data_IF_794798397912
#
_entry.id   IF_794798397912
#
_cell.length_a   1.000
_cell.length_b   1.000
_cell.length_c   1.000
_cell.angle_alpha   90.00
_cell.angle_beta   90.00
_cell.angle_gamma   90.00
#
_symmetry.space_group_name_H-M   'P 1'
#
loop_
_entity.id
_entity.type
_entity.pdbx_description
1 polymer ?
#
# COMPACT_ATOMS: atom_id res chain seq x y z
N UNK A 1 9.33 10.85 16.40
CA UNK A 1 8.60 9.54 16.30
C UNK A 1 8.03 9.61 17.24
N UNK A 2 6.21 10.10 16.54
CA UNK A 2 5.05 9.89 17.66
C UNK A 2 5.14 8.15 17.80
N UNK A 3 5.20 7.27 16.90
CA UNK A 3 4.53 6.15 17.09
C UNK A 3 5.92 4.98 18.07
N UNK A 4 7.56 5.96 18.11
CA UNK A 4 8.49 5.08 19.09
C UNK A 4 8.09 5.69 20.49
N UNK A 5 7.56 5.74 21.28
CA UNK A 5 7.21 5.86 22.23
C UNK A 5 6.32 5.08 23.62
N UNK A 6 7.43 5.17 24.96
CA UNK A 6 6.78 4.48 26.34
C UNK A 6 5.01 4.07 26.18
N UNK A 7 4.48 5.29 26.29
CA UNK A 7 2.97 5.58 26.35
C UNK A 7 2.42 4.60 25.20
N UNK A 8 2.87 4.64 23.89
CA UNK A 8 2.03 3.70 22.66
C UNK A 8 2.91 2.46 22.25
N UNK A 9 3.94 2.12 23.25
CA UNK A 9 4.22 0.49 23.53
C UNK A 9 3.46 -0.20 24.50
N UNK A 10 3.32 0.54 25.60
CA UNK A 10 2.57 0.36 26.63
C UNK A 10 1.13 -0.54 26.00
N UNK A 11 0.12 0.61 25.13
CA UNK A 11 -1.11 0.43 24.46
C UNK A 11 -0.77 -0.83 23.86
N UNK A 12 0.09 -0.75 22.65
CA UNK A 12 -0.09 -1.87 21.96
C UNK A 12 -0.26 -3.39 22.72
N UNK A 13 1.11 -3.42 23.53
CA UNK A 13 1.01 -4.58 24.68
C UNK A 13 -0.14 -5.10 25.35
N UNK A 14 -1.08 -3.81 26.23
CA UNK A 14 -2.60 -4.53 26.44
C UNK A 14 -3.36 -4.87 25.47
N UNK A 15 -3.15 -4.14 24.38
CA UNK A 15 -4.14 -4.65 23.04
C UNK A 15 -3.50 -6.11 22.75
N UNK A 16 -2.53 -6.28 22.84
CA UNK A 16 -1.91 -7.21 22.25
C UNK A 16 -0.99 -7.39 20.85
N UNK A 17 -1.24 -6.15 20.80
CA UNK A 17 -1.26 -5.32 19.04
C UNK A 17 1.04 -5.13 18.64
N UNK A 18 1.33 -5.97 17.87
CA UNK A 18 2.57 -6.17 17.13
C UNK A 18 2.67 -5.05 16.68
N UNK A 19 4.03 -4.16 17.20
CA UNK A 19 4.50 -2.85 16.40
C UNK A 19 5.89 -3.57 15.52
N UNK A 20 5.69 -3.30 14.21
CA UNK A 20 6.61 -3.73 13.24
C UNK A 20 6.67 -2.05 12.40
N UNK A 21 8.15 -1.85 12.86
CA UNK A 21 8.85 -0.54 12.43
C UNK A 21 9.75 -0.61 10.84
N UNK A 22 8.97 0.36 10.02
CA UNK A 22 9.87 0.32 8.54
C UNK A 22 11.34 0.65 9.03
N UNK A 23 12.21 0.52 8.58
CA UNK A 23 14.03 0.91 8.66
C UNK A 23 13.89 2.71 7.99
N UNK A 24 14.03 3.55 8.66
CA UNK A 24 14.00 4.89 8.26
C UNK A 24 14.59 5.23 6.54
N UNK A 25 16.02 4.00 6.36
CA UNK A 25 16.42 3.75 4.95
C UNK A 25 14.79 3.30 3.74
N UNK A 26 14.02 3.00 3.98
CA UNK A 26 13.07 1.98 3.23
C UNK A 26 11.40 2.45 3.53
N UNK A 27 11.58 3.71 2.88
CA UNK A 27 10.31 4.43 3.13
C UNK A 27 8.63 4.05 1.88
N UNK A 28 9.62 2.98 0.81
CA UNK A 28 8.59 1.91 0.21
C UNK A 28 7.98 1.15 1.25
N UNK A 29 8.25 0.87 2.43
CA UNK A 29 7.41 -0.20 3.33
C UNK A 29 5.94 0.27 4.00
N UNK A 30 5.98 1.56 3.90
CA UNK A 30 4.93 2.43 4.53
C UNK A 30 4.41 3.29 2.53
N UNK A 31 4.43 2.55 1.69
CA UNK A 31 3.71 3.42 0.74
C UNK A 31 2.09 3.23 0.41
N UNK A 32 1.83 1.77 0.82
CA UNK A 32 0.42 2.16 0.90
C UNK A 32 -0.07 2.87 1.59
N UNK A 33 0.55 3.57 2.75
CA UNK A 33 -0.06 4.46 3.10
C UNK A 33 0.17 5.93 2.84
N UNK A 34 0.89 6.25 2.28
CA UNK A 34 1.53 7.23 1.08
C UNK A 34 0.26 7.68 0.34
N UNK A 35 0.37 6.47 -0.54
CA UNK A 35 -0.78 6.11 -1.66
C UNK A 35 -2.14 6.46 -1.51
N UNK A 36 -2.64 6.25 0.06
CA UNK A 36 -4.05 6.42 0.80
C UNK A 36 -3.92 8.07 1.27
N UNK A 37 -2.77 8.48 1.42
CA UNK A 37 -2.70 9.49 2.15
C UNK A 37 -3.03 10.75 0.90
N UNK A 38 -2.28 10.30 0.01
CA UNK A 38 -2.03 11.56 -1.24
C UNK A 38 -3.84 11.20 -2.20
N UNK A 39 -4.70 9.96 -1.95
CA UNK A 39 -5.65 9.89 -2.46
C UNK A 39 -6.80 10.94 -1.67
N UNK A 40 -6.77 10.73 -0.10
CA UNK A 40 -7.77 11.12 0.77
C UNK A 40 -7.56 12.90 0.61
N UNK A 41 -6.22 13.01 0.07
CA UNK A 41 -5.69 14.82 -0.07
C UNK A 41 -6.53 15.25 -0.94
N UNK A 42 -6.13 14.80 -2.36
CA UNK A 42 -6.81 14.72 -4.24
C UNK A 42 -8.35 14.78 -3.78
N UNK A 43 -8.64 14.01 -2.94
CA UNK A 43 -10.64 13.93 -3.00
C UNK A 43 -11.02 15.02 -1.54
N UNK A 44 -10.02 15.23 -0.79
CA UNK A 44 -10.39 17.08 -0.22
C UNK A 44 -10.33 18.01 -1.17
N UNK A 45 -9.20 17.67 -1.88
CA UNK A 45 -8.94 19.46 -2.40
C UNK A 45 -9.59 19.20 -3.62
N UNK A 46 -10.71 18.96 -4.25
CA UNK A 46 -11.44 18.33 -5.04
C UNK A 46 -12.92 19.09 -4.42
N UNK A 47 -13.71 18.91 -3.16
CA UNK A 47 -14.59 19.25 -2.71
C UNK A 47 -14.23 20.58 -1.57
N UNK A 48 -12.98 20.24 -1.11
CA UNK A 48 -12.96 21.69 -0.26
C UNK A 48 -12.66 23.15 -1.59
N UNK A 49 -11.96 22.96 -2.52
CA UNK A 49 -12.08 23.94 -3.86
C UNK A 49 -13.43 24.36 -3.86
N UNK A 50 -14.56 24.41 -3.99
CA UNK A 50 -15.76 24.88 -4.26
C UNK A 50 -16.64 25.06 -2.88
N UNK A 51 -16.32 24.95 -1.50
CA UNK A 51 -17.13 25.27 -0.52
C UNK A 51 -16.69 26.46 0.74
N UNK A 52 -17.43 27.01 1.30
CA UNK A 52 -17.14 27.35 2.42
C UNK A 52 -17.09 26.82 3.58
N UNK A 53 -16.64 25.20 3.20
CA UNK A 53 -16.39 24.30 4.42
C UNK A 53 -15.07 24.18 5.22
N UNK A 54 -14.53 23.83 6.48
CA UNK A 54 -13.35 23.40 6.26
C UNK A 54 -12.83 21.83 5.97
N UNK A 55 -12.18 21.28 5.58
CA UNK A 55 -11.62 19.96 5.30
C UNK A 55 -11.69 19.07 6.75
N UNK A 56 -12.35 19.11 7.54
CA UNK A 56 -12.88 18.54 8.52
C UNK A 56 -14.14 17.88 8.54
N UNK A 57 -15.05 18.41 7.72
CA UNK A 57 -16.26 18.59 7.55
C UNK A 57 -16.19 17.75 6.28
N UNK A 58 -15.76 17.77 5.67
CA UNK A 58 -15.56 16.92 3.99
C UNK A 58 -14.83 15.94 4.25
N UNK A 59 -13.63 15.34 5.22
CA UNK A 59 -13.06 14.26 5.27
C UNK A 59 -14.39 12.84 5.55
N UNK A 60 -15.45 12.75 6.09
CA UNK A 60 -16.06 11.44 6.31
C UNK A 60 -16.26 11.32 4.79
N UNK A 61 -16.75 12.16 4.15
CA UNK A 61 -17.35 12.17 2.59
C UNK A 61 -16.46 11.55 1.80
N UNK A 62 -15.24 12.06 1.97
CA UNK A 62 -14.54 11.44 0.88
C UNK A 62 -13.74 9.75 1.05
N UNK A 63 -13.66 9.65 3.23
CA UNK A 63 -13.42 8.72 3.42
C UNK A 63 -14.80 7.26 3.12
N UNK A 64 -15.93 7.76 2.69
CA UNK A 64 -16.91 7.09 2.35
C UNK A 64 -16.99 6.83 0.79
N UNK A 65 -17.00 7.62 0.34
CA UNK A 65 -16.44 7.62 -1.40
C UNK A 65 -14.86 6.53 -1.48
N UNK A 66 -13.90 6.62 -1.03
CA UNK A 66 -13.04 5.83 -0.75
C UNK A 66 -13.19 4.39 -0.50
N UNK A 67 -13.81 3.82 0.71
CA UNK A 67 -14.03 2.75 1.79
C UNK A 67 -15.38 2.18 0.64
N UNK A 68 -16.26 2.82 0.02
CA UNK A 68 -17.26 2.14 -0.95
C UNK A 68 -17.24 2.31 -2.64
N UNK A 69 -15.95 3.23 -3.09
CA UNK A 69 -16.04 3.01 -4.67
C UNK A 69 -15.13 1.18 -4.83
N UNK A 70 -15.83 0.64 -5.76
CA UNK A 70 -14.94 -0.51 -6.41
C UNK A 70 -13.58 0.09 -7.40
N UNK A 71 -12.36 -0.62 -6.71
CA UNK A 71 -11.60 -0.33 -7.79
C UNK A 71 -11.36 -0.59 -9.24
N UNK A 72 -11.21 -0.10 -10.24
CA UNK A 72 -11.30 -0.82 -11.63
C UNK A 72 -10.15 -2.12 -11.71
N UNK A 73 -9.11 -2.27 -10.84
CA UNK A 73 -8.67 -2.85 -11.31
C UNK A 73 -9.57 -4.03 -10.88
N UNK A 74 -10.03 -4.36 -9.35
CA UNK A 74 -10.12 -5.06 -8.64
C UNK A 74 -11.49 -5.67 -9.10
N UNK A 75 -12.23 -4.91 -9.37
CA UNK A 75 -13.87 -4.80 -9.45
C UNK A 75 -14.28 -4.61 -7.47
N UNK A 76 -13.34 -4.58 -6.79
CA UNK A 76 -13.88 -4.97 -5.56
C UNK A 76 -13.67 -3.52 -4.29
N UNK A 77 -14.61 -3.38 -3.91
CA UNK A 77 -14.56 -1.94 -2.88
C UNK A 77 -13.98 -2.51 -1.80
N UNK A 78 -12.90 -1.64 -0.77
CA UNK A 78 -12.13 -1.70 0.06
C UNK A 78 -13.31 -2.30 1.44
N UNK A 79 -14.50 -1.60 1.34
CA UNK A 79 -15.64 -2.30 2.09
C UNK A 79 -16.21 -3.69 2.03
N UNK A 80 -16.14 -3.73 1.21
CA UNK A 80 -16.40 -5.33 0.21
C UNK A 80 -15.49 -6.74 1.20
N UNK A 81 -14.24 -5.84 0.77
CA UNK A 81 -12.52 -6.94 1.35
C UNK A 81 -12.37 -6.57 2.44
N UNK A 82 -13.42 -6.13 3.43
CA UNK A 82 -13.46 -5.78 4.68
C UNK A 82 -14.13 -6.69 5.53
N UNK A 83 -15.29 -6.62 5.15
CA UNK A 83 -16.68 -7.21 5.75
C UNK A 83 -17.04 -8.23 4.88
N UNK A 84 -16.93 -8.55 3.56
CA UNK A 84 -17.16 -9.93 3.34
C UNK A 84 -18.74 -9.29 2.31
N UNK A 85 -19.02 -8.29 2.16
CA UNK A 85 -20.63 -7.71 1.16
C UNK A 85 -20.53 -6.41 1.14
N UNK A 86 -20.83 -6.13 -0.05
CA UNK A 86 -21.27 -4.65 -0.85
C UNK A 86 -22.09 -4.02 -0.09
N UNK A 87 -21.48 -2.19 0.81
CA UNK A 87 -22.57 -1.56 1.54
C UNK A 87 -23.70 -1.26 0.38
N UNK A 88 -24.69 -0.99 1.83
CA UNK A 88 -25.56 -0.68 1.59
C UNK A 88 -25.82 0.66 1.39
N UNK A 89 -26.01 1.40 -0.13
CA UNK A 89 -25.80 2.58 -0.14
C UNK A 89 -27.30 3.71 0.37
N UNK A 90 -26.91 4.70 0.33
CA UNK A 90 -28.25 5.51 1.26
C UNK A 90 -29.12 5.66 0.15
N UNK A 91 -29.12 5.50 -1.20
CA UNK A 91 -30.32 5.50 -2.31
C UNK A 91 -30.68 4.32 -2.32
N UNK A 92 -30.17 3.37 -1.89
CA UNK A 92 -31.17 2.20 -2.21
C UNK A 92 -31.94 2.01 -0.87
N UNK A 93 -31.47 2.58 0.53
CA UNK A 93 -32.62 3.11 1.40
C UNK A 93 -34.01 3.67 1.00
N UNK A 94 -33.59 5.15 -0.24
CA UNK A 94 -34.88 5.48 -0.79
C UNK A 94 -35.36 5.13 -1.20
N UNK A 95 -34.89 4.45 -2.48
CA UNK A 95 -35.50 3.47 -3.52
C UNK A 95 -36.17 2.37 -2.82
N UNK A 96 -36.12 1.62 -1.85
CA UNK A 96 -36.51 0.20 -1.86
C UNK A 96 -35.96 -0.73 -2.48
N UNK A 97 -34.42 -0.76 -2.83
CA UNK A 97 -33.86 -1.45 -4.02
C UNK A 97 -34.40 -3.22 -3.49
N UNK A 98 -34.83 -4.35 -4.23
CA UNK A 98 -34.61 -5.88 -3.79
C UNK A 98 -34.08 -6.42 -2.35
N UNK A 99 -33.37 -5.62 -2.86
CA UNK A 99 -32.26 -5.80 -1.38
C UNK A 99 -32.76 -5.53 -0.50
N UNK A 100 -33.45 -4.10 0.06
CA UNK A 100 -34.21 -3.49 0.67
C UNK A 100 -35.46 -4.38 1.31
N UNK A 101 -36.28 -4.70 0.22
CA UNK A 101 -37.77 -4.80 -0.28
C UNK A 101 -37.36 -6.41 0.71
N UNK A 102 -36.57 -7.17 0.30
CA UNK A 102 -36.56 -8.80 0.75
C UNK A 102 -35.75 -8.76 2.30
N UNK A 103 -35.38 -7.79 2.44
CA UNK A 103 -34.36 -7.81 3.81
C UNK A 103 -35.22 -9.08 5.02
N UNK A 104 -34.21 -9.88 5.33
CA UNK A 104 -34.96 -10.43 6.50
C UNK A 104 -33.58 -11.08 7.29
N UNK A 105 -33.50 -10.90 8.39
CA UNK A 105 -31.69 -10.46 9.62
C UNK A 105 -31.48 -12.34 9.21
N UNK A 106 -32.09 -13.29 9.21
CA UNK A 106 -32.03 -14.44 9.44
C UNK A 106 -31.12 -14.93 7.72
N UNK A 107 -31.93 -14.25 6.64
CA UNK A 107 -31.61 -14.63 5.24
C UNK A 107 -30.06 -14.20 5.25
N UNK A 108 -29.88 -12.78 5.54
CA UNK A 108 -28.37 -11.71 5.84
C UNK A 108 -27.57 -12.60 6.28
N UNK A 109 -27.56 -12.72 7.54
CA UNK A 109 -26.84 -13.36 8.72
C UNK A 109 -26.15 -14.78 7.64
N UNK A 110 -26.91 -15.84 7.26
CA UNK A 110 -26.81 -17.01 6.22
C UNK A 110 -25.77 -16.50 5.02
N UNK A 111 -26.36 -15.48 3.71
CA UNK A 111 -25.58 -14.50 3.04
C UNK A 111 -24.12 -14.59 3.32
N UNK A 112 -24.10 -13.89 4.35
CA UNK A 112 -22.79 -13.04 5.13
C UNK A 112 -22.23 -13.82 5.63
N UNK A 113 -22.62 -15.02 6.34
CA UNK A 113 -21.75 -16.05 6.86
C UNK A 113 -21.13 -17.08 5.57
N UNK A 114 -22.03 -17.12 4.25
CA UNK A 114 -20.81 -17.51 3.19
C UNK A 114 -20.60 -17.09 2.44
N UNK A 115 -20.42 -15.76 2.27
CA UNK A 115 -19.76 -14.70 1.89
C UNK A 115 -18.45 -14.41 3.02
N UNK A 116 -18.35 -14.45 3.65
CA UNK A 116 -17.24 -14.48 4.71
C UNK A 116 -16.48 -15.46 4.83
N UNK A 117 -16.80 -17.01 4.51
CA UNK A 117 -16.02 -17.99 4.48
C UNK A 117 -15.13 -18.03 3.09
N UNK A 118 -15.77 -16.84 1.80
CA UNK A 118 -15.06 -16.81 0.81
C UNK A 118 -14.18 -15.89 0.53
N UNK A 119 -13.95 -15.24 1.83
CA UNK A 119 -14.02 -13.66 1.52
C UNK A 119 -12.36 -13.46 1.27
N UNK A 120 -11.21 -14.26 2.43
CA UNK A 120 -9.97 -14.81 2.18
C UNK A 120 -9.59 -15.00 0.69
N UNK A 121 -10.54 -15.81 -0.74
CA UNK A 121 -9.99 -15.97 -1.63
C UNK A 121 -10.40 -15.07 -2.07
N UNK A 122 -11.69 -14.15 -1.89
CA UNK A 122 -11.64 -13.01 -2.86
C UNK A 122 -10.26 -11.64 -2.54
N UNK A 123 -9.83 -11.85 -1.33
CA UNK A 123 -9.02 -11.17 -0.74
C UNK A 123 -7.16 -11.11 -1.65
N UNK A 124 -7.27 -12.55 -1.53
CA UNK A 124 -6.20 -13.43 -2.61
C UNK A 124 -6.33 -12.99 -4.25
N UNK A 125 -7.58 -12.99 -4.53
CA UNK A 125 -7.45 -12.74 -5.99
C UNK A 125 -7.60 -11.22 -6.20
N UNK A 126 -7.83 -10.17 -5.28
CA UNK A 126 -7.44 -9.04 -5.55
C UNK A 126 -6.38 -8.61 -5.38
N UNK A 127 -5.65 -9.13 -4.51
CA UNK A 127 -3.89 -9.37 -4.41
C UNK A 127 -3.30 -9.72 -5.54
N UNK A 128 -3.72 -11.05 -5.98
CA UNK A 128 -3.05 -11.39 -7.29
C UNK A 128 -3.00 -10.43 -8.20
N UNK A 129 -4.54 -9.92 -9.12
CA UNK A 129 -4.48 -8.62 -9.73
C UNK A 129 -3.87 -7.89 -9.64
N UNK A 130 -3.97 -7.13 -8.42
CA UNK A 130 -2.91 -5.85 -8.01
C UNK A 130 -1.16 -6.27 -8.44
N UNK A 131 -0.94 -7.18 -7.64
CA UNK A 131 0.55 -7.98 -7.88
C UNK A 131 0.92 -7.92 -9.85
N UNK A 132 -0.25 -8.53 -10.06
CA UNK A 132 -0.17 -8.41 -11.86
C UNK A 132 -0.22 -7.04 -12.70
N UNK A 133 -0.52 -6.20 -12.27
CA UNK A 133 -0.97 -4.85 -12.82
C UNK A 133 0.63 -4.33 -12.53
N UNK A 134 0.87 -4.40 -11.06
CA UNK A 134 2.62 -3.61 -10.78
C UNK A 134 2.94 -4.64 -11.56
N UNK A 135 3.30 -6.03 -11.57
CA UNK A 135 4.51 -6.32 -12.60
C UNK A 135 3.98 -5.83 -14.05
N UNK A 136 2.66 -5.68 -14.60
CA UNK A 136 2.88 -5.32 -15.84
C UNK A 136 3.00 -3.70 -16.10
N UNK A 137 3.46 -3.28 -15.00
CA UNK A 137 3.99 -1.01 -15.11
C UNK A 137 5.12 -1.28 -14.84
N UNK A 138 5.60 -2.05 -13.87
CA UNK A 138 7.06 -2.19 -13.84
C UNK A 138 8.02 -2.66 -15.08
N UNK A 139 7.74 -3.45 -16.14
CA UNK A 139 8.11 -4.29 -17.33
C UNK A 139 7.86 -3.27 -18.27
N UNK A 140 6.51 -2.24 -17.97
CA UNK A 140 6.38 -1.22 -19.24
C UNK A 140 7.68 0.16 -18.80
N UNK A 141 7.61 0.40 -18.15
CA UNK A 141 8.70 1.05 -17.45
C UNK A 141 9.92 0.51 -17.58
N UNK A 142 10.57 -0.86 -17.25
CA UNK A 142 11.90 -0.96 -17.72
C UNK A 142 11.47 -1.41 -19.38
N UNK A 143 10.58 -1.60 -20.67
CA UNK A 143 10.63 -1.52 -21.75
C UNK A 143 10.94 -0.08 -22.29
N UNK A 144 10.21 0.71 -21.65
CA UNK A 144 10.46 2.52 -21.93
C UNK A 144 11.43 3.15 -22.02
N UNK A 145 12.50 2.18 -20.87
CA UNK A 145 14.02 2.72 -21.00
C UNK A 145 14.23 3.98 -19.90
N UNK A 146 13.03 3.98 -19.36
CA UNK A 146 13.24 5.74 -17.96
C UNK A 146 13.94 4.72 -16.37
N UNK A 147 14.16 3.64 -17.14
CA UNK A 147 15.56 3.10 -16.05
C UNK A 147 16.72 3.06 -16.78
N UNK A 148 17.52 4.11 -16.73
CA UNK A 148 18.87 4.02 -17.44
C UNK A 148 19.07 3.21 -16.32
N UNK A 149 20.00 2.26 -16.45
CA UNK A 149 20.44 1.45 -15.43
C UNK A 149 21.61 2.34 -14.20
N UNK A 150 21.54 3.02 -13.47
CA UNK A 150 22.26 3.58 -12.34
C UNK A 150 23.05 3.04 -11.34
N UNK A 151 23.55 2.14 -12.27
CA UNK A 151 25.15 1.32 -11.85
C UNK A 151 25.94 1.74 -12.74
N UNK A 152 27.06 2.73 -11.78
CA UNK A 152 28.46 2.17 -12.41
C UNK A 152 29.35 1.74 -12.88
N UNK A 153 28.50 0.42 -13.38
CA UNK A 153 29.57 -0.20 -14.33
C UNK A 153 30.36 -1.05 -12.91
N UNK A 154 30.89 -2.29 -13.69
CA UNK A 154 31.30 -3.51 -12.52
C UNK A 154 32.52 -2.81 -12.17
N UNK A 155 32.77 -2.99 -10.48
CA UNK A 155 34.25 -2.67 -9.95
C UNK A 155 34.33 -3.58 -9.17
N UNK A 156 36.01 -3.99 -8.87
CA UNK A 156 36.33 -4.53 -7.88
C UNK A 156 36.60 -4.23 -6.17
N UNK A 157 36.17 -5.27 -5.40
CA UNK A 157 36.11 -5.29 -3.96
C UNK A 157 37.78 -5.50 -3.92
N UNK A 158 38.04 -4.27 -3.11
CA UNK A 158 39.56 -4.23 -2.99
C UNK A 158 39.82 -4.38 -1.30
N UNK A 159 39.31 -4.03 -0.47
CA UNK A 159 38.86 -4.33 0.80
C UNK A 159 37.61 -4.26 1.74
N UNK A 160 37.99 -5.14 2.49
CA UNK A 160 36.89 -5.29 3.61
C UNK A 160 36.93 -4.31 4.98
N UNK A 161 36.23 -3.72 5.20
CA UNK A 161 36.30 -2.72 6.31
C UNK A 161 35.95 -2.78 7.60
N UNK A 162 34.52 -3.56 7.52
CA UNK A 162 33.71 -4.32 8.24
C UNK A 162 32.90 -4.80 7.76
N UNK A 163 32.14 -5.71 8.32
CA UNK A 163 31.25 -6.43 8.17
C UNK A 163 30.34 -6.01 7.18
N UNK A 164 30.04 -6.82 5.80
CA UNK A 164 28.96 -6.07 4.61
C UNK A 164 29.07 -4.24 4.55
N UNK A 165 30.86 -4.45 4.51
CA UNK A 165 31.40 -3.12 3.86
C UNK A 165 32.50 -3.30 3.45
N UNK A 166 32.41 -2.52 1.97
CA UNK A 166 33.71 -2.89 1.52
C UNK A 166 34.09 -1.85 0.68
N UNK A 167 35.87 -1.37 0.55
CA UNK A 167 36.52 -0.51 -0.48
C UNK A 167 36.07 -0.90 -1.90
N UNK A 168 35.76 -0.10 -3.25
CA UNK A 168 35.91 -0.82 -4.38
C UNK A 168 36.83 0.30 -5.07
N UNK A 169 37.44 -0.71 -6.31
CA UNK A 169 38.01 0.15 -7.23
C UNK A 169 37.23 0.20 -8.73
N UNK A 170 37.30 0.93 -9.70
CA UNK A 170 37.47 1.02 -11.35
C UNK A 170 38.27 -0.61 -11.75
N UNK A 171 37.49 -0.68 -12.88
CA UNK A 171 38.08 -1.85 -13.41
C UNK A 171 39.60 -1.16 -14.10
N UNK A 172 39.81 0.29 -14.10
CA UNK A 172 40.77 0.95 -14.36
C UNK A 172 41.93 1.10 -13.28
N UNK A 173 41.89 0.33 -11.89
CA UNK A 173 42.35 0.51 -10.61
C UNK A 173 42.32 1.49 -10.22
N UNK A 174 41.98 2.67 -10.32
CA UNK A 174 41.31 3.64 -9.66
C UNK A 174 40.53 3.61 -8.10
N UNK A 175 40.68 3.68 -7.18
CA UNK A 175 40.09 3.50 -5.50
C UNK A 175 38.73 4.46 -5.53
N UNK A 176 38.09 4.54 -5.12
CA UNK A 176 36.56 5.06 -4.62
C UNK A 176 36.78 5.27 -3.84
N UNK A 177 36.93 6.82 -3.27
CA UNK A 177 36.99 7.68 -2.21
C UNK A 177 35.98 7.09 -0.79
N UNK A 178 34.75 6.26 -1.03
CA UNK A 178 33.94 5.71 -0.01
C UNK A 178 33.86 4.56 -0.39
N UNK A 179 33.41 4.17 1.15
CA UNK A 179 32.87 2.54 1.65
C UNK A 179 31.36 2.16 1.09
N UNK A 180 31.15 1.37 0.91
CA UNK A 180 29.93 0.47 -0.09
C UNK A 180 29.20 -0.63 0.86
N UNK A 181 28.19 -0.61 1.36
CA UNK A 181 27.91 -1.25 1.92
C UNK A 181 27.15 -2.68 0.91
N UNK A 182 26.51 -3.97 1.24
CA UNK A 182 26.17 -4.58 0.53
C UNK A 182 25.07 -4.58 -0.31
N UNK A 183 24.83 -3.51 0.44
CA UNK A 183 22.87 -3.49 -0.21
C UNK A 183 22.88 -2.52 -1.26
N UNK A 184 24.05 -1.77 -1.50
CA UNK A 184 24.14 -1.01 -2.83
C UNK A 184 25.23 -1.71 -3.80
N UNK A 185 25.39 -2.90 -3.46
CA UNK A 185 26.66 -3.71 -4.65
C UNK A 185 25.50 -4.58 -5.32
N UNK A 186 25.41 -5.09 -6.42
CA UNK A 186 25.07 -6.56 -7.38
C UNK A 186 26.16 -7.37 -7.74
N UNK A 187 26.29 -8.31 -7.09
CA UNK A 187 27.00 -9.22 -8.10
C UNK A 187 27.37 -9.35 -9.45
N UNK A 188 28.05 -9.43 -10.44
CA UNK A 188 28.62 -9.10 -11.74
C UNK A 188 29.22 -10.56 -11.96
N UNK A 189 28.80 -10.92 -12.92
CA UNK A 189 28.80 -12.50 -13.13
C UNK A 189 29.68 -12.40 -14.50
N UNK A 190 30.87 -13.01 -14.78
CA UNK A 190 31.24 -13.08 -16.45
C UNK A 190 31.29 -13.94 -16.90
#
# INVERSE_FOLDING_TARGET
MQFNNPKFNAFCQDYRIQLKFSLVAHPQANGLAEVINETILEGLRRIVAGALTTWVEKLPSVLWALCTTPKTLTEESPYSLAYGTEVVLPLEILFLTLRIEHFTPEVLEADLRGNLDLLEEHRAEAHLKTLHYQRAVADSIIRKGKLVLRWEGPSRVIRVVRDETYTLATMEGKTLPRTWHVSNLKKFYI
#
